data_IF_085353219950
#
_entry.id   IF_085353219950
#
_cell.length_a   1.000
_cell.length_b   1.000
_cell.length_c   1.000
_cell.angle_alpha   90.00
_cell.angle_beta   90.00
_cell.angle_gamma   90.00
#
_symmetry.space_group_name_H-M   'P 1'
#
loop_
_entity.id
_entity.type
_entity.pdbx_description
1 polymer ?
#
# COMPACT_ATOMS: atom_id res chain seq x y z
N UNK A 1 -29.85 -11.02 0.28
CA UNK A 1 -28.32 -10.64 0.26
C UNK A 1 -28.03 -8.97 -0.71
N UNK A 2 -28.53 -7.91 0.17
CA UNK A 2 -28.13 -6.93 -0.55
C UNK A 2 -26.51 -6.93 -1.09
N UNK A 3 -26.93 -6.67 -2.65
CA UNK A 3 -25.30 -6.54 -3.48
C UNK A 3 -24.53 -5.51 -2.43
N UNK A 4 -23.21 -5.56 -1.85
CA UNK A 4 -22.15 -5.18 -1.33
C UNK A 4 -22.17 -3.63 -2.39
N UNK A 5 -21.72 -2.79 -2.29
CA UNK A 5 -22.07 -1.87 -3.36
C UNK A 5 -20.19 -1.34 -2.65
N UNK A 6 -19.06 -2.06 -3.95
CA UNK A 6 -17.84 -2.13 -3.92
C UNK A 6 -17.46 -0.73 -3.98
N UNK A 7 -16.41 -0.33 -3.38
CA UNK A 7 -15.66 0.74 -3.86
C UNK A 7 -16.59 2.10 -2.62
N UNK A 8 -15.99 3.43 -2.26
CA UNK A 8 -16.06 4.08 -1.33
C UNK A 8 -16.69 5.24 -1.80
N UNK A 9 -16.85 6.37 -0.88
CA UNK A 9 -17.22 8.28 -1.33
C UNK A 9 -15.82 8.80 -1.23
N UNK A 10 -14.50 8.20 -1.66
CA UNK A 10 -13.59 9.34 -1.12
C UNK A 10 -13.14 9.76 -2.52
N UNK A 11 -12.94 10.97 -2.30
CA UNK A 11 -12.85 12.20 -3.42
C UNK A 11 -11.73 12.31 -4.10
N UNK A 12 -11.69 11.67 -5.38
CA UNK A 12 -10.37 11.15 -6.54
C UNK A 12 -10.45 12.25 -7.48
N UNK A 13 -8.70 13.13 -7.58
CA UNK A 13 -9.27 13.73 -8.65
C UNK A 13 -8.72 13.02 -9.70
N UNK A 14 -9.79 12.72 -10.36
CA UNK A 14 -9.76 12.51 -11.85
C UNK A 14 -9.38 13.24 -12.78
N UNK A 15 -8.13 13.55 -13.16
CA UNK A 15 -8.18 14.35 -14.71
C UNK A 15 -9.15 13.95 -15.85
N UNK A 16 -9.82 14.86 -17.07
CA UNK A 16 -10.76 14.92 -17.83
C UNK A 16 -9.95 13.39 -18.81
N UNK A 17 -8.62 13.30 -18.88
CA UNK A 17 -7.91 13.07 -20.02
C UNK A 17 -7.21 11.64 -19.40
N UNK A 18 -8.15 11.11 -18.97
CA UNK A 18 -7.77 9.75 -18.46
C UNK A 18 -8.18 8.78 -19.62
N UNK A 19 -8.11 7.29 -19.09
CA UNK A 19 -8.15 5.97 -19.96
C UNK A 19 -8.25 4.85 -19.20
N UNK A 20 -8.45 3.83 -19.36
CA UNK A 20 -8.23 2.69 -18.84
C UNK A 20 -7.16 2.12 -19.39
N UNK A 21 -5.85 1.77 -17.92
CA UNK A 21 -5.26 0.79 -18.55
C UNK A 21 -5.58 -0.37 -18.27
N UNK A 22 -4.10 -1.30 -18.09
CA UNK A 22 -3.97 -2.62 -18.20
C UNK A 22 -4.84 -3.25 -16.97
N UNK A 23 -5.46 -4.93 -17.34
CA UNK A 23 -6.04 -5.48 -16.21
C UNK A 23 -5.12 -5.97 -15.38
N UNK A 24 -5.69 -6.71 -14.20
CA UNK A 24 -4.41 -7.34 -13.53
C UNK A 24 -3.08 -8.22 -13.73
N UNK A 25 -1.89 -8.06 -13.27
CA UNK A 25 -1.15 -8.83 -13.71
C UNK A 25 -1.29 -10.16 -13.35
N UNK A 26 -1.93 -10.55 -12.40
CA UNK A 26 -2.34 -11.81 -12.11
C UNK A 26 -3.27 -12.69 -12.30
N UNK A 27 -3.12 -14.11 -12.13
CA UNK A 27 -4.05 -14.89 -12.62
C UNK A 27 -5.00 -14.78 -11.89
N UNK A 28 -6.13 -15.13 -11.74
CA UNK A 28 -7.60 -15.04 -11.20
C UNK A 28 -7.51 -16.16 -10.14
N UNK A 29 -6.34 -17.40 -10.22
CA UNK A 29 -6.84 -18.37 -9.22
C UNK A 29 -5.47 -18.16 -8.58
N UNK A 30 -4.97 -16.82 -8.74
CA UNK A 30 -3.79 -17.15 -7.94
C UNK A 30 -3.52 -16.82 -5.98
N UNK A 31 -3.14 -18.14 -5.80
CA UNK A 31 -3.06 -18.10 -4.10
C UNK A 31 -1.97 -17.34 -3.44
N UNK A 32 -2.35 -16.73 -2.37
CA UNK A 32 -1.32 -16.27 -1.31
C UNK A 32 -0.86 -16.79 -0.38
N UNK A 33 0.39 -17.00 0.36
CA UNK A 33 0.76 -17.50 1.15
C UNK A 33 1.85 -16.96 1.65
N UNK A 34 1.89 -16.41 2.84
CA UNK A 34 2.77 -15.59 3.97
C UNK A 34 4.30 -16.03 3.84
N UNK A 35 4.21 -17.30 3.95
CA UNK A 35 6.05 -18.32 3.78
C UNK A 35 6.15 -17.44 2.56
N UNK A 36 5.79 -17.69 1.50
CA UNK A 36 5.99 -17.26 0.06
C UNK A 36 6.38 -15.27 -0.05
N UNK A 37 5.40 -15.09 -0.12
CA UNK A 37 5.96 -13.35 0.56
C UNK A 37 7.11 -13.24 1.10
N UNK A 38 7.51 -13.74 2.60
CA UNK A 38 8.50 -13.45 3.47
C UNK A 38 10.07 -14.00 2.36
N UNK A 39 9.65 -15.35 1.33
CA UNK A 39 10.96 -15.52 0.90
C UNK A 39 10.97 -14.71 -0.43
N UNK A 40 10.28 -14.33 -1.35
CA UNK A 40 10.19 -13.38 -2.16
C UNK A 40 11.14 -12.24 -1.84
N UNK A 41 10.72 -11.69 -0.65
CA UNK A 41 11.08 -10.29 -0.34
C UNK A 41 12.61 -10.30 0.56
N UNK A 42 13.11 -11.51 0.86
CA UNK A 42 14.26 -11.51 1.53
C UNK A 42 15.28 -11.44 0.57
N UNK A 43 15.65 -11.72 -0.51
CA UNK A 43 16.65 -11.38 -1.53
C UNK A 43 16.09 -10.34 -2.78
N UNK A 44 15.17 -9.78 -2.22
CA UNK A 44 14.54 -8.49 -3.70
C UNK A 44 15.10 -7.55 -3.34
N UNK A 45 16.19 -7.26 -4.69
CA UNK A 45 16.49 -6.18 -4.45
C UNK A 45 15.91 -4.52 -4.99
N UNK A 46 15.84 -4.18 -4.13
CA UNK A 46 14.57 -2.97 -4.18
C UNK A 46 15.10 -1.69 -4.75
N UNK A 47 14.41 -1.19 -5.42
CA UNK A 47 14.31 -0.18 -6.88
C UNK A 47 13.77 1.47 -5.59
N UNK A 48 15.18 2.20 -5.18
CA UNK A 48 15.04 3.28 -4.37
C UNK A 48 14.86 4.72 -5.00
N UNK A 49 15.05 4.18 -6.36
CA UNK A 49 15.23 6.77 -7.07
C UNK A 49 14.50 5.89 -8.36
N UNK A 50 13.21 6.64 -8.82
CA UNK A 50 13.36 6.96 -10.28
C UNK A 50 14.31 8.27 -10.77
N UNK A 51 15.03 7.67 -12.37
CA UNK A 51 16.17 7.75 -12.57
C UNK A 51 15.61 9.60 -13.37
N UNK A 52 16.41 10.79 -13.03
CA UNK A 52 15.63 11.70 -13.56
C UNK A 52 14.63 12.89 -12.17
N UNK A 53 14.04 12.07 -10.91
CA UNK A 53 13.89 12.77 -10.17
C UNK A 53 14.38 14.11 -9.79
N UNK A 54 14.38 14.89 -9.14
CA UNK A 54 14.93 16.17 -8.07
C UNK A 54 14.53 14.91 -6.89
N UNK A 55 15.81 15.41 -6.01
CA UNK A 55 15.88 15.21 -4.89
C UNK A 55 14.77 15.16 -3.69
N UNK A 56 13.82 14.09 -3.11
CA UNK A 56 12.92 13.89 -2.27
C UNK A 56 13.13 15.30 -1.16
N UNK A 57 12.29 16.29 -1.07
CA UNK A 57 12.28 17.16 0.38
C UNK A 57 11.51 16.28 1.76
N UNK A 58 11.30 15.43 1.57
CA UNK A 58 10.71 14.79 2.77
C UNK A 58 11.07 13.31 2.57
N UNK A 59 10.93 12.50 3.84
CA UNK A 59 11.15 11.22 3.56
C UNK A 59 10.60 10.92 4.77
N UNK A 60 9.65 9.51 4.09
CA UNK A 60 8.08 9.01 5.03
C UNK A 60 8.71 7.35 4.89
N UNK A 61 8.19 6.76 5.96
CA UNK A 61 7.84 5.35 5.81
C UNK A 61 6.20 5.04 6.30
N UNK A 62 6.07 4.04 5.28
CA UNK A 62 4.87 2.90 5.78
C UNK A 62 4.76 1.32 6.32
N UNK A 63 4.02 0.95 7.09
CA UNK A 63 4.10 0.01 7.62
C UNK A 63 3.33 -1.06 6.73
N UNK A 64 3.48 -2.03 6.13
CA UNK A 64 2.73 -3.17 5.42
C UNK A 64 2.76 -4.02 6.48
N UNK A 65 2.08 -3.95 7.61
CA UNK A 65 2.00 -5.16 8.64
C UNK A 65 0.77 -6.54 8.09
N UNK A 66 1.48 -7.41 7.70
CA UNK A 66 0.89 -8.91 7.41
C UNK A 66 0.79 -9.88 8.32
N UNK A 67 -0.54 -10.85 8.36
CA UNK A 67 -0.68 -11.95 9.20
C UNK A 67 -1.60 -12.96 8.59
N UNK A 68 -1.73 -13.92 8.89
CA UNK A 68 -2.62 -15.01 8.69
C UNK A 68 -3.39 -15.54 9.09
N UNK A 69 -5.26 -15.54 9.09
CA UNK A 69 -5.84 -15.50 10.02
C UNK A 69 -7.30 -15.83 9.64
N UNK A 70 -8.00 -16.43 8.94
CA UNK A 70 -7.05 -17.89 8.19
C UNK A 70 -6.28 -17.44 6.88
N UNK A 71 -6.65 -16.12 6.38
CA UNK A 71 -6.04 -15.97 5.03
C UNK A 71 -5.21 -14.95 5.47
N UNK A 72 -4.17 -14.82 4.51
CA UNK A 72 -2.97 -13.17 4.54
C UNK A 72 -3.60 -12.11 4.43
N UNK A 73 -3.58 -11.53 5.36
CA UNK A 73 -4.29 -10.08 5.79
C UNK A 73 -3.64 -8.58 6.14
N UNK A 74 -4.12 -7.80 5.58
CA UNK A 74 -3.41 -6.50 5.25
C UNK A 74 -3.81 -5.48 6.07
N UNK A 75 -2.97 -4.99 7.61
CA UNK A 75 -3.41 -3.89 7.82
C UNK A 75 -3.85 -2.49 7.72
N UNK A 76 -4.91 -1.97 7.01
CA UNK A 76 -4.90 -0.27 6.29
C UNK A 76 -5.45 0.24 7.46
N UNK A 77 -5.53 1.83 7.30
CA UNK A 77 -6.49 2.83 8.24
C UNK A 77 -7.27 3.60 7.01
N UNK A 78 -8.68 3.93 7.37
CA UNK A 78 -9.20 5.10 6.65
C UNK A 78 -8.68 6.17 7.66
N UNK A 79 -8.23 7.23 6.92
CA UNK A 79 -7.93 8.70 7.64
C UNK A 79 -9.24 9.24 7.84
N UNK A 80 -9.53 10.39 8.91
CA UNK A 80 -10.48 11.12 9.42
C UNK A 80 -10.87 11.63 8.58
N UNK A 81 -12.04 11.99 8.83
CA UNK A 81 -12.43 13.28 6.99
C UNK A 81 -11.81 14.87 7.88
N UNK A 82 -11.52 14.79 9.35
CA UNK A 82 -11.30 16.01 9.89
C UNK A 82 -9.96 16.38 9.80
N UNK A 83 -9.09 15.89 8.82
CA UNK A 83 -8.01 15.78 8.52
C UNK A 83 -7.52 16.87 7.46
N UNK A 84 -6.96 18.31 7.32
CA UNK A 84 -6.79 19.12 6.11
C UNK A 84 -6.38 18.63 4.74
N UNK A 85 -5.84 17.37 4.86
CA UNK A 85 -5.48 16.13 3.63
C UNK A 85 -5.40 15.19 3.74
N UNK A 86 -5.32 14.52 2.57
CA UNK A 86 -6.12 13.02 2.20
C UNK A 86 -7.19 12.71 2.89
N UNK A 87 -8.19 13.06 3.79
CA UNK A 87 -9.13 13.30 4.26
C UNK A 87 -9.99 12.09 3.72
N UNK A 88 -10.63 11.36 4.39
CA UNK A 88 -11.05 9.77 4.04
C UNK A 88 -10.48 8.98 3.17
N UNK A 89 -9.33 9.37 3.02
CA UNK A 89 -8.27 8.17 1.99
C UNK A 89 -7.67 6.92 2.84
N UNK A 90 -8.33 6.16 2.27
CA UNK A 90 -7.31 4.84 2.59
C UNK A 90 -6.02 4.71 2.54
N UNK A 91 -5.13 3.83 3.09
CA UNK A 91 -3.36 3.98 3.68
C UNK A 91 -2.62 3.01 4.55
N UNK A 92 -1.68 3.00 4.11
CA UNK A 92 -1.11 1.91 5.53
C UNK A 92 -0.48 3.07 6.51
N UNK A 93 -0.38 2.44 7.64
CA UNK A 93 -0.15 3.04 8.82
C UNK A 93 1.13 3.95 8.76
N UNK A 94 1.41 4.91 8.85
CA UNK A 94 2.74 5.51 8.52
C UNK A 94 2.69 7.03 8.07
N UNK A 95 4.14 7.59 8.09
CA UNK A 95 3.73 9.27 8.23
C UNK A 95 5.45 9.68 7.94
N UNK A 96 5.82 10.73 8.05
CA UNK A 96 7.03 11.70 8.10
C UNK A 96 7.90 10.95 8.92
N UNK A 97 9.24 10.86 8.86
CA UNK A 97 10.19 10.74 9.39
C UNK A 97 10.13 12.25 10.42
N UNK A 98 10.71 11.95 11.42
CA UNK A 98 11.35 12.41 12.53
C UNK A 98 12.91 12.68 12.85
N UNK A 99 13.38 13.46 13.03
CA UNK A 99 15.05 14.02 13.08
C UNK A 99 15.68 12.68 14.37
N UNK A 100 16.84 11.87 13.64
CA UNK A 100 16.90 11.02 14.65
C UNK A 100 16.48 9.90 14.27
N UNK A 101 15.35 9.82 13.85
CA UNK A 101 14.80 8.36 13.79
C UNK A 101 15.54 7.61 12.20
N UNK A 102 15.20 6.23 12.11
CA UNK A 102 15.34 5.48 10.97
C UNK A 102 14.08 5.36 10.52
N UNK A 103 13.67 5.24 9.02
CA UNK A 103 13.01 5.02 8.45
C UNK A 103 11.69 3.74 9.19
N UNK A 104 12.62 2.73 9.39
CA UNK A 104 11.82 1.57 10.04
C UNK A 104 11.08 2.29 11.51
N UNK A 105 11.93 2.89 12.89
CA UNK A 105 11.37 3.43 13.38
C UNK A 105 10.45 4.04 13.19
N UNK A 106 10.53 4.94 12.28
CA UNK A 106 8.98 5.85 11.69
C UNK A 106 8.36 5.21 11.45
N UNK A 107 8.34 3.73 10.95
CA UNK A 107 7.42 3.28 10.27
C UNK A 107 6.17 2.80 11.54
N UNK A 108 7.11 1.95 12.57
CA UNK A 108 6.92 1.58 14.04
C UNK A 108 6.19 2.65 14.78
N UNK A 109 6.57 3.59 14.84
CA UNK A 109 6.35 4.88 15.68
C UNK A 109 4.63 5.10 15.29
N UNK A 110 4.88 5.32 13.71
CA UNK A 110 2.84 5.86 13.07
C UNK A 110 2.38 4.50 13.62
N UNK A 111 2.61 3.61 12.96
CA UNK A 111 1.55 2.29 13.54
C UNK A 111 0.99 1.72 15.14
N UNK A 112 2.36 2.86 15.94
CA UNK A 112 2.17 2.52 17.22
C UNK A 112 1.09 3.36 17.74
N UNK A 113 0.71 4.66 17.52
CA UNK A 113 -0.19 6.33 17.28
C UNK A 113 -1.41 5.78 16.54
N UNK A 114 -0.92 5.10 15.46
CA UNK A 114 -2.44 5.27 14.47
C UNK A 114 -3.34 3.99 15.25
N UNK A 115 -2.66 3.21 15.32
CA UNK A 115 -3.60 1.75 15.88
C UNK A 115 -2.99 1.39 16.95
N UNK A 116 -2.37 1.69 17.81
CA UNK A 116 -2.10 1.18 18.63
C UNK A 116 -1.32 -0.53 18.68
N UNK A 117 -0.58 -0.77 17.53
CA UNK A 117 0.37 -1.89 17.50
C UNK A 117 1.36 -1.87 18.05
N UNK A 118 1.37 -3.17 18.68
CA UNK A 118 2.70 -3.53 19.61
C UNK A 118 3.37 -3.90 18.33
N UNK A 119 4.82 -2.77 18.38
CA UNK A 119 5.75 -3.06 17.44
C UNK A 119 7.02 -4.16 17.98
N UNK A 120 6.86 -4.36 18.77
CA UNK A 120 7.69 -5.80 19.46
C UNK A 120 7.39 -7.35 19.27
N UNK A 121 6.05 -7.33 18.39
CA UNK A 121 5.68 -8.31 17.92
C UNK A 121 6.13 -8.68 16.25
N UNK A 122 6.19 -7.31 15.76
CA UNK A 122 6.64 -7.80 14.05
C UNK A 122 8.44 -8.20 13.73
N UNK A 123 8.08 -8.78 12.67
CA UNK A 123 9.35 -9.63 12.28
C UNK A 123 9.36 -8.68 10.70
N UNK A 124 10.06 -7.87 10.37
CA UNK A 124 10.75 -7.09 9.71
C UNK A 124 10.67 -8.33 8.80
N UNK A 125 9.97 -8.20 7.14
CA UNK A 125 10.78 -9.66 6.36
C UNK A 125 10.99 -9.07 4.82
N UNK A 126 10.98 -7.48 4.83
CA UNK A 126 11.54 -6.81 3.83
C UNK A 126 11.14 -5.65 3.20
N UNK A 127 11.14 -4.88 2.21
CA UNK A 127 11.01 -3.60 1.46
C UNK A 127 10.22 -3.79 -0.15
N UNK A 128 9.16 -3.12 -0.15
CA UNK A 128 8.74 -2.65 -1.58
C UNK A 128 9.78 -1.83 -2.40
N UNK A 129 9.72 -1.50 -3.73
CA UNK A 129 10.12 -0.49 -4.46
C UNK A 129 9.67 0.74 -3.45
N UNK A 130 10.50 1.95 -3.66
CA UNK A 130 10.33 3.44 -2.96
C UNK A 130 9.29 3.94 -3.91
N UNK A 131 8.16 4.96 -3.21
CA UNK A 131 7.51 5.80 -4.32
C UNK A 131 8.29 7.07 -3.95
N UNK A 132 7.95 7.52 -4.92
CA UNK A 132 8.34 9.10 -5.24
C UNK A 132 6.68 9.78 -5.35
N UNK A 133 6.35 10.52 -4.19
CA UNK A 133 5.01 11.12 -4.80
C UNK A 133 5.24 12.50 -5.42
N UNK A 134 4.30 12.96 -6.32
CA UNK A 134 4.34 14.25 -7.00
C UNK A 134 4.25 15.28 -6.37
N UNK A 135 2.72 15.23 -6.14
CA UNK A 135 2.40 16.56 -5.38
C UNK A 135 3.08 16.85 -3.59
N UNK A 136 3.62 15.93 -2.84
CA UNK A 136 4.37 16.26 -1.98
C UNK A 136 5.68 16.46 -2.00
N UNK A 137 6.35 15.72 -3.26
CA UNK A 137 7.86 15.68 -3.06
C UNK A 137 8.18 14.58 -2.00
N UNK A 138 7.66 13.98 -1.83
CA UNK A 138 8.27 12.73 -0.70
C UNK A 138 8.31 11.12 -1.54
N UNK A 139 10.03 10.70 -0.34
CA UNK A 139 10.26 9.46 -1.01
C UNK A 139 9.43 8.72 0.23
N UNK A 140 8.78 7.80 -0.09
CA UNK A 140 7.97 6.88 0.64
C UNK A 140 8.28 5.47 1.08
N UNK A 141 9.42 4.80 1.77
CA UNK A 141 10.18 3.74 2.26
C UNK A 141 8.68 2.96 2.81
N UNK A 142 8.63 2.03 1.82
CA UNK A 142 7.42 1.19 2.48
C UNK A 142 7.88 -0.87 3.10
N UNK A 143 7.82 -0.83 4.32
CA UNK A 143 8.48 -1.72 5.11
C UNK A 143 7.77 -2.80 4.99
N UNK A 144 7.25 -4.24 5.00
CA UNK A 144 7.03 -5.01 5.17
C UNK A 144 7.37 -6.06 6.30
N UNK A 145 5.98 -6.28 7.02
CA UNK A 145 6.32 -7.10 8.46
C UNK A 145 5.52 -7.87 8.32
N UNK A 146 5.82 -9.17 9.18
CA UNK A 146 4.75 -10.10 9.80
C UNK A 146 4.54 -10.25 11.26
N UNK A 147 3.44 -10.45 11.24
CA UNK A 147 2.83 -11.10 12.47
C UNK A 147 2.49 -12.53 12.58
N UNK A 148 3.19 -13.18 13.92
CA UNK A 148 2.88 -14.89 13.67
C UNK A 148 1.37 -14.85 14.08
N UNK A 149 0.72 -13.94 15.08
CA UNK A 149 -0.99 -13.52 14.64
C UNK A 149 -1.81 -12.45 14.26
N UNK A 150 -3.20 -12.52 14.50
CA UNK A 150 -4.07 -11.49 14.27
C UNK A 150 -3.76 -10.27 15.49
N UNK A 151 -3.32 -8.91 14.94
CA UNK A 151 -2.83 -8.31 16.25
C UNK A 151 -4.12 -7.55 17.09
N UNK A 152 -3.82 -7.34 18.10
CA UNK A 152 -5.23 -6.28 18.48
C UNK A 152 -4.74 -4.54 18.04
N UNK A 153 -5.87 -4.07 17.90
CA UNK A 153 -5.64 -2.96 17.09
C UNK A 153 -6.90 -1.71 17.69
N UNK A 154 -6.40 -0.70 18.11
CA UNK A 154 -7.24 0.43 18.63
C UNK A 154 -7.18 1.94 17.78
N UNK A 155 -7.89 2.23 17.16
CA UNK A 155 -7.77 3.42 16.22
C UNK A 155 -7.72 4.65 17.15
N UNK A 156 -6.47 5.27 16.64
CA UNK A 156 -6.49 7.03 17.30
C UNK A 156 -7.97 7.43 17.05
N UNK A 157 -8.76 8.08 17.31
CA UNK A 157 -9.67 9.19 16.52
C UNK A 157 -9.62 10.12 15.71
N UNK A 158 -8.16 10.78 16.58
CA UNK A 158 -7.81 11.65 15.96
C UNK A 158 -7.33 12.14 14.00
N UNK A 159 -6.68 10.68 14.42
CA UNK A 159 -6.22 10.40 13.02
C UNK A 159 -7.01 9.49 12.04
N UNK A 160 -8.06 8.66 12.91
CA UNK A 160 -8.00 7.01 12.11
C UNK A 160 -9.66 7.16 12.27
N UNK A 161 -10.37 7.25 11.28
CA UNK A 161 -11.73 6.79 11.28
C UNK A 161 -12.06 5.16 11.63
N UNK A 162 -11.30 4.28 10.55
CA UNK A 162 -11.49 3.04 10.93
C UNK A 162 -10.11 2.36 10.28
N UNK A 163 -10.02 0.96 10.71
CA UNK A 163 -8.99 0.16 10.96
C UNK A 163 -9.55 -0.82 9.52
N UNK A 164 -9.07 -1.38 9.07
CA UNK A 164 -9.29 -1.85 7.83
C UNK A 164 -8.45 -3.34 7.53
N UNK A 165 -8.83 -4.44 7.86
CA UNK A 165 -8.27 -5.50 7.66
C UNK A 165 -8.73 -6.61 6.53
N UNK A 166 -8.08 -6.45 5.60
CA UNK A 166 -8.25 -6.95 4.44
C UNK A 166 -7.46 -7.76 4.15
N UNK A 167 -7.81 -9.15 3.68
CA UNK A 167 -7.66 -10.40 3.16
C UNK A 167 -6.89 -9.91 1.45
N UNK A 168 -5.29 -10.28 1.69
CA UNK A 168 -5.21 -10.48 0.12
C UNK A 168 -5.93 -10.76 -1.21
N UNK A 169 -6.57 -12.32 -0.89
CA UNK A 169 -7.26 -13.10 -1.92
C UNK A 169 -8.50 -12.24 -1.77
N UNK A 170 -9.09 -11.22 -1.32
CA UNK A 170 -10.24 -10.50 -1.60
C UNK A 170 -9.96 -9.12 -2.68
N UNK A 171 -8.82 -8.80 -2.93
CA UNK A 171 -8.11 -7.91 -3.48
C UNK A 171 -8.02 -8.72 -5.17
N UNK A 172 -8.17 -9.88 -5.17
CA UNK A 172 -7.83 -10.36 -6.17
C UNK A 172 -9.49 -10.71 -7.28
N UNK A 173 -9.88 -10.62 -6.19
CA UNK A 173 -11.49 -10.47 -7.06
C UNK A 173 -11.77 -10.06 -8.38
N UNK A 174 -12.46 -10.68 -9.27
CA UNK A 174 -13.12 -9.69 -10.41
C UNK A 174 -13.48 -8.21 -10.14
N UNK A 175 -13.33 -7.15 -10.82
CA UNK A 175 -14.00 -6.09 -10.39
C UNK A 175 -13.60 -5.61 -9.15
N UNK A 176 -12.34 -5.96 -8.55
CA UNK A 176 -11.72 -5.36 -6.85
C UNK A 176 -10.37 -4.28 -7.59
N UNK A 177 -10.05 -5.24 -8.53
CA UNK A 177 -8.47 -3.75 -9.40
C UNK A 177 -8.94 -3.52 -10.51
N UNK A 178 -8.70 -2.01 -10.90
CA UNK A 178 -8.55 -1.32 -11.97
C UNK A 178 -7.49 -0.69 -12.04
N UNK A 179 -7.06 -0.03 -13.44
CA UNK A 179 -5.60 0.34 -13.63
C UNK A 179 -6.30 1.46 -14.68
N UNK A 180 -5.88 2.89 -14.08
CA UNK A 180 -5.96 3.76 -15.04
C UNK A 180 -5.00 4.66 -15.79
N UNK A 181 -4.98 5.59 -16.97
CA UNK A 181 -3.35 5.97 -17.34
C UNK A 181 -4.10 7.47 -17.61
N UNK A 182 -3.44 8.18 -16.50
CA UNK A 182 -3.67 9.61 -16.38
C UNK A 182 -2.89 10.79 -16.91
N UNK A 183 -3.60 11.71 -17.32
CA UNK A 183 -2.61 12.53 -17.67
C UNK A 183 -2.92 14.06 -17.19
N UNK A 184 -2.12 13.91 -16.30
CA UNK A 184 -2.50 15.75 -15.71
C UNK A 184 -2.15 16.65 -16.75
N UNK A 185 -3.31 18.09 -16.20
CA UNK A 185 -3.16 19.06 -16.86
C UNK A 185 -1.67 20.33 -16.82
N UNK A 186 -0.97 19.90 -18.20
CA UNK A 186 0.15 20.77 -17.84
C UNK A 186 1.36 19.62 -18.02
N UNK A 187 1.18 18.46 -18.16
CA UNK A 187 2.42 17.38 -18.05
C UNK A 187 1.65 16.46 -20.08
N UNK A 188 3.49 16.07 -20.06
CA UNK A 188 3.69 15.46 -21.15
C UNK A 188 3.38 14.24 -20.86
N UNK A 189 3.83 13.58 -19.51
CA UNK A 189 3.66 12.45 -19.29
C UNK A 189 2.38 11.81 -18.70
N UNK A 190 1.90 10.50 -19.37
CA UNK A 190 0.96 9.85 -18.90
C UNK A 190 1.29 8.86 -17.75
N UNK A 191 0.76 8.39 -16.83
CA UNK A 191 1.26 7.48 -15.62
C UNK A 191 -0.38 6.59 -15.60
N UNK A 192 0.38 5.33 -15.14
CA UNK A 192 -0.54 4.39 -14.69
C UNK A 192 -1.18 5.00 -12.80
N UNK A 193 -2.72 4.31 -12.74
CA UNK A 193 -3.32 4.80 -11.21
C UNK A 193 -3.51 4.03 -11.06
N UNK A 194 -3.76 3.10 -10.02
CA UNK A 194 -4.16 1.67 -9.61
C UNK A 194 -5.35 2.18 -8.24
N UNK A 195 -6.26 0.82 -8.87
CA UNK A 195 -7.95 1.27 -7.59
C UNK A 195 -7.64 0.16 -7.22
N UNK A 196 -8.33 0.09 -5.89
CA UNK A 196 -9.23 -1.47 -5.72
C UNK A 196 -9.70 -0.84 -4.54
N UNK A 197 -10.78 -1.18 -5.41
CA UNK A 197 -12.40 -1.42 -4.51
C UNK A 197 -13.18 -2.23 -4.36
N UNK A 198 -13.00 -2.18 -2.58
CA UNK A 198 -13.18 -3.00 -1.33
C UNK A 198 -14.87 -2.64 -0.91
N UNK A 199 -14.91 -3.48 0.11
CA UNK A 199 -16.23 -2.80 0.83
C UNK A 199 -16.49 -1.40 1.38
N UNK A 200 -17.26 -0.80 1.03
CA UNK A 200 -17.16 0.82 1.04
C UNK A 200 -15.88 1.58 1.44
N UNK A 201 -14.79 0.96 0.89
CA UNK A 201 -13.91 1.98 0.60
C UNK A 201 -13.10 1.59 -1.37
N UNK A 202 -12.77 2.94 -1.73
CA UNK A 202 -11.60 2.98 -2.89
C UNK A 202 -10.38 3.32 -2.76
N UNK A 203 -9.64 2.26 -2.51
CA UNK A 203 -7.82 2.45 -2.24
C UNK A 203 -7.46 3.07 -3.81
N UNK A 204 -6.96 3.88 -4.06
CA UNK A 204 -6.49 4.26 -4.89
C UNK A 204 -4.77 5.09 -4.46
N UNK A 205 -4.65 5.78 -5.73
CA UNK A 205 -2.80 5.88 -5.66
C UNK A 205 -1.61 5.48 -4.64
N UNK A 206 -0.75 6.11 -3.72
CA UNK A 206 0.46 5.67 -3.32
C UNK A 206 -0.10 3.99 -3.11
N UNK A 207 -0.89 4.11 -2.13
CA UNK A 207 -1.57 2.83 -1.09
C UNK A 207 -2.18 1.36 -2.50
N UNK A 208 -2.42 1.78 -2.70
CA UNK A 208 -2.98 0.83 -4.43
C UNK A 208 -1.23 0.69 -4.92
N UNK A 209 -0.72 1.55 -5.70
CA UNK A 209 0.80 1.14 -5.77
C UNK A 209 1.22 -0.08 -5.12
N UNK A 210 1.38 0.37 -4.05
CA UNK A 210 1.85 -0.61 -2.96
C UNK A 210 1.45 -1.75 -2.79
N UNK A 211 -0.29 -2.21 -2.96
CA UNK A 211 -1.24 -3.56 -2.96
C UNK A 211 -0.42 -3.65 -4.08
N UNK A 212 -0.67 -3.47 -5.23
CA UNK A 212 -0.14 -3.78 -6.39
C UNK A 212 1.26 -4.38 -6.54
N UNK A 213 2.50 -3.94 -6.10
CA UNK A 213 3.76 -4.51 -5.94
C UNK A 213 3.91 -5.18 -4.78
N UNK A 214 2.86 -5.43 -3.58
CA UNK A 214 3.08 -6.74 -2.71
C UNK A 214 2.15 -7.67 -3.37
N UNK A 215 1.12 -7.92 -3.94
CA UNK A 215 0.75 -9.00 -5.15
C UNK A 215 1.37 -9.71 -5.68
N UNK A 216 1.79 -9.05 -6.80
CA UNK A 216 2.72 -9.14 -7.91
C UNK A 216 4.17 -10.18 -7.17
N UNK A 217 4.63 -9.48 -6.25
CA UNK A 217 5.66 -10.10 -5.45
C UNK A 217 4.94 -10.93 -5.08
N UNK A 218 3.86 -11.16 -3.90
CA UNK A 218 3.31 -12.42 -3.71
C UNK A 218 3.42 -13.67 -4.74
N UNK A 219 3.08 -13.14 -5.86
CA UNK A 219 2.32 -14.60 -6.35
C UNK A 219 3.62 -14.61 -7.84
N UNK A 220 4.30 -13.83 -8.08
CA UNK A 220 4.61 -14.09 -8.81
C UNK A 220 6.31 -14.28 -9.00
N UNK A 221 6.65 -13.58 -7.61
CA UNK A 221 8.22 -13.25 -7.31
C UNK A 221 8.58 -12.65 -7.82
N UNK A 222 10.04 -12.19 -7.55
CA UNK A 222 10.88 -11.44 -8.44
C UNK A 222 11.30 -11.78 -9.84
N UNK A 223 10.54 -11.54 -10.79
CA UNK A 223 10.28 -12.08 -11.87
C UNK A 223 12.02 -11.43 -13.16
N UNK A 224 12.84 -10.38 -12.06
CA UNK A 224 14.14 -10.54 -12.47
C UNK A 224 15.36 -11.38 -11.45
N UNK A 225 15.41 -12.49 -10.84
CA UNK A 225 15.92 -13.51 -10.34
C UNK A 225 15.83 -14.97 -11.01
N UNK A 226 15.03 -15.09 -11.99
CA UNK A 226 14.88 -16.01 -12.56
C UNK A 226 16.30 -16.28 -13.99
N UNK A 227 16.98 -14.95 -13.79
CA UNK A 227 17.78 -14.86 -14.84
C UNK A 227 18.98 -14.90 -14.26
N UNK A 228 19.34 -15.12 -13.54
CA UNK A 228 20.62 -15.47 -12.75
C UNK A 228 21.35 -17.16 -13.16
N UNK A 229 22.33 -17.13 -14.20
CA UNK A 229 22.92 -18.18 -14.80
C UNK A 229 23.84 -18.90 -13.78
#
# INVERSE_FOLDING_TARGET
MSASSRGGQQRIPRPDGWSLGSPAPWPLEANIDLDAIERHLTDRVVSSQRTGAPPPKRHSAVLIALYADPEVTVVLTRRTQKMRTHSGEVSFPGGAQDPGETLWETACREAREEVQLDTSLLKRIGELDHLATVSSRARIVPFVARLEQAPSLVANPDEVDAILRVPLPELLLPGVYREEIWKWPGSTQERPVYFFEIDGDTIWGATANLLRQLLVTAIIGDAKNENKP
#
